data_IF_086626636741
#
_entry.id   IF_086626636741
#
_cell.length_a   1.000
_cell.length_b   1.000
_cell.length_c   1.000
_cell.angle_alpha   90.00
_cell.angle_beta   90.00
_cell.angle_gamma   90.00
#
_symmetry.space_group_name_H-M   'P 1'
#
loop_
_entity.id
_entity.type
_entity.pdbx_description
1 polymer ?
#
# COMPACT_ATOMS: atom_id res chain seq x y z
N UNK A 1 36.54 56.97 -14.20
CA UNK A 1 35.33 56.66 -12.81
C UNK A 1 35.16 55.68 -12.69
N UNK A 2 35.29 55.00 -11.56
CA UNK A 2 35.22 53.61 -11.06
C UNK A 2 33.79 53.50 -10.78
N UNK A 3 33.56 52.08 -10.86
CA UNK A 3 32.55 51.18 -10.51
C UNK A 3 32.24 50.29 -11.34
N UNK A 4 32.72 48.70 -10.52
CA UNK A 4 32.65 47.46 -9.79
C UNK A 4 31.78 46.51 -10.01
N UNK A 5 32.58 45.52 -10.63
CA UNK A 5 32.31 44.07 -10.09
C UNK A 5 31.38 43.84 -9.04
N UNK A 6 30.06 43.21 -9.21
CA UNK A 6 29.67 42.19 -8.00
C UNK A 6 29.63 41.38 -8.41
N UNK A 7 30.88 40.55 -8.09
CA UNK A 7 31.14 38.29 -7.74
C UNK A 7 29.87 38.20 -6.73
N UNK A 8 28.47 37.79 -6.99
CA UNK A 8 27.82 37.46 -5.82
C UNK A 8 28.57 35.72 -5.67
N UNK A 9 29.12 35.87 -4.69
CA UNK A 9 29.54 34.85 -3.74
C UNK A 9 28.67 33.63 -3.35
N UNK A 10 28.05 32.58 -4.49
CA UNK A 10 27.19 31.63 -3.80
C UNK A 10 27.90 30.74 -2.70
N UNK A 11 27.34 30.69 -1.61
CA UNK A 11 28.04 30.50 -0.49
C UNK A 11 27.50 28.86 -0.29
N UNK A 12 28.71 28.15 -0.63
CA UNK A 12 28.10 26.97 -0.83
C UNK A 12 28.04 26.24 0.58
N UNK A 13 26.90 26.04 1.11
CA UNK A 13 26.61 25.33 2.41
C UNK A 13 26.38 24.25 2.44
N UNK A 14 27.82 23.34 2.37
CA UNK A 14 28.19 21.89 2.90
C UNK A 14 27.17 21.92 4.37
N UNK A 15 26.44 21.27 4.09
CA UNK A 15 25.89 20.41 5.23
C UNK A 15 26.52 19.06 5.57
N UNK A 16 27.80 19.39 6.54
CA UNK A 16 28.23 18.33 7.06
C UNK A 16 27.15 16.90 7.72
N UNK A 17 27.57 16.03 7.28
CA UNK A 17 26.86 15.40 8.20
C UNK A 17 26.57 15.81 9.99
N UNK A 18 25.20 15.72 10.20
CA UNK A 18 24.99 16.16 12.06
C UNK A 18 26.09 15.02 12.78
N UNK A 19 26.88 15.45 13.10
CA UNK A 19 27.68 13.80 14.37
C UNK A 19 27.37 14.30 15.18
N UNK A 20 26.04 12.92 15.61
CA UNK A 20 26.07 12.68 17.41
C UNK A 20 27.22 12.54 17.92
N UNK A 21 27.38 13.24 19.06
CA UNK A 21 28.48 12.91 19.79
C UNK A 21 28.49 11.54 20.94
N UNK A 22 29.11 10.50 20.44
CA UNK A 22 29.16 9.85 21.88
C UNK A 22 30.27 9.89 23.02
N UNK A 23 29.99 8.41 23.90
CA UNK A 23 30.65 8.37 24.73
C UNK A 23 31.61 7.03 24.55
N UNK A 24 32.84 6.62 24.96
CA UNK A 24 33.43 5.10 24.79
C UNK A 24 33.17 4.85 25.96
N UNK A 25 32.59 3.66 25.80
CA UNK A 25 31.91 2.84 26.82
C UNK A 25 33.55 2.12 27.72
N UNK A 26 32.75 2.13 28.62
CA UNK A 26 34.11 1.06 29.98
C UNK A 26 35.40 1.92 30.36
N UNK A 27 35.62 3.22 29.17
CA UNK A 27 36.83 3.77 29.51
C UNK A 27 36.74 5.25 30.22
N UNK A 28 35.50 5.90 29.12
CA UNK A 28 35.14 7.23 29.63
C UNK A 28 34.79 7.58 31.18
N UNK A 29 35.68 8.46 31.83
CA UNK A 29 34.85 8.97 33.22
C UNK A 29 35.45 7.86 34.44
N UNK A 30 36.29 6.88 33.78
CA UNK A 30 37.22 5.66 34.86
C UNK A 30 37.94 5.88 35.24
N UNK A 31 38.12 5.38 36.16
CA UNK A 31 39.88 5.21 37.00
C UNK A 31 40.36 3.77 36.73
N UNK A 32 41.50 4.13 35.62
CA UNK A 32 42.56 2.97 35.26
C UNK A 32 43.85 2.65 36.27
N UNK A 33 43.97 1.29 36.89
CA UNK A 33 44.48 0.79 37.87
C UNK A 33 45.97 0.25 36.62
N UNK A 34 46.91 0.00 37.68
CA UNK A 34 47.79 -0.94 36.84
C UNK A 34 47.87 -2.40 37.62
N UNK A 35 49.08 -2.91 37.09
CA UNK A 35 48.39 -4.83 37.77
C UNK A 35 49.18 -4.89 38.82
N UNK A 36 48.97 -3.57 39.72
CA UNK A 36 49.50 -3.26 41.25
C UNK A 36 48.37 -3.30 42.08
N UNK A 37 47.12 -3.05 41.13
CA UNK A 37 46.23 -1.56 41.64
C UNK A 37 46.19 -0.30 42.28
N UNK A 38 47.52 0.28 41.80
CA UNK A 38 47.69 1.58 41.71
C UNK A 38 46.83 2.47 41.18
N UNK A 39 46.43 3.86 41.14
CA UNK A 39 46.42 4.24 39.96
C UNK A 39 47.30 4.70 38.66
N UNK A 40 46.52 4.38 37.53
CA UNK A 40 47.49 4.85 36.65
C UNK A 40 48.03 6.72 36.15
N UNK A 41 48.54 7.22 37.24
CA UNK A 41 48.48 8.32 37.08
C UNK A 41 49.50 8.83 36.15
N UNK A 42 49.50 9.70 35.38
CA UNK A 42 50.18 10.01 34.00
C UNK A 42 50.06 9.50 33.12
N UNK A 43 49.57 8.14 32.58
CA UNK A 43 49.27 7.22 31.28
C UNK A 43 48.65 7.80 30.33
N UNK A 44 48.76 7.64 29.27
CA UNK A 44 48.32 7.65 27.83
C UNK A 44 47.61 7.20 26.92
N UNK A 45 46.10 7.70 27.09
CA UNK A 45 44.99 7.25 26.58
C UNK A 45 45.51 7.66 24.75
N UNK A 46 45.59 6.67 23.78
CA UNK A 46 45.21 7.33 22.45
C UNK A 46 44.31 6.70 21.81
N UNK A 47 43.92 7.52 20.94
CA UNK A 47 42.73 7.54 20.54
C UNK A 47 42.64 7.31 19.06
N UNK A 48 42.44 6.22 18.56
CA UNK A 48 42.88 5.70 16.98
C UNK A 48 41.61 5.59 16.24
N UNK A 49 41.77 5.86 14.98
CA UNK A 49 40.85 5.11 13.76
C UNK A 49 40.48 4.00 13.57
N UNK A 50 39.91 3.27 13.77
CA UNK A 50 39.41 1.43 13.58
C UNK A 50 40.10 0.74 12.52
N UNK A 51 40.80 -0.34 12.91
CA UNK A 51 41.70 -1.23 11.77
C UNK A 51 42.77 -0.36 11.67
N UNK A 52 43.75 1.07 11.89
CA UNK A 52 44.81 1.44 12.09
C UNK A 52 45.51 1.17 13.16
N UNK A 53 46.85 1.36 13.31
CA UNK A 53 47.58 1.35 14.65
C UNK A 53 48.12 2.48 15.40
N UNK A 54 48.03 3.72 14.43
CA UNK A 54 48.24 4.58 14.80
C UNK A 54 47.62 6.27 14.40
N UNK A 55 47.03 6.00 13.49
CA UNK A 55 46.03 7.11 13.18
C UNK A 55 45.20 7.93 13.50
N UNK A 56 45.74 9.05 14.45
CA UNK A 56 44.47 9.84 15.06
C UNK A 56 43.05 9.88 15.08
N UNK A 57 42.32 9.27 15.75
CA UNK A 57 40.84 9.75 16.01
C UNK A 57 40.64 10.97 17.06
N UNK A 58 40.45 11.83 16.39
CA UNK A 58 39.57 13.30 16.98
C UNK A 58 38.36 12.95 17.80
N UNK A 59 38.62 12.86 19.06
CA UNK A 59 37.48 13.48 20.09
C UNK A 59 37.78 14.65 21.14
N UNK A 60 36.66 14.71 21.67
CA UNK A 60 36.45 16.29 22.14
C UNK A 60 35.90 16.54 23.45
N UNK A 61 35.94 17.67 24.10
CA UNK A 61 35.18 18.08 25.52
C UNK A 61 34.17 18.36 25.85
N UNK A 62 32.98 18.49 24.59
CA UNK A 62 31.98 18.74 24.44
C UNK A 62 31.03 17.50 23.56
N UNK A 63 29.94 17.93 23.45
CA UNK A 63 29.06 16.68 22.82
C UNK A 63 28.54 17.69 21.51
N UNK A 64 29.10 19.07 21.11
CA UNK A 64 28.86 19.53 19.89
C UNK A 64 30.50 19.26 19.18
N UNK A 65 31.29 18.48 19.59
CA UNK A 65 32.47 18.13 18.75
C UNK A 65 33.06 19.68 18.44
N UNK A 66 33.48 20.74 19.63
CA UNK A 66 33.86 22.06 19.05
C UNK A 66 35.42 22.18 20.06
N UNK A 67 35.32 21.35 20.66
CA UNK A 67 36.63 21.58 21.69
C UNK A 67 37.39 20.30 22.15
N UNK A 68 38.48 19.66 21.07
CA UNK A 68 39.49 18.95 20.81
C UNK A 68 40.46 18.40 21.81
N UNK A 69 40.26 17.24 22.21
CA UNK A 69 41.10 16.52 23.37
C UNK A 69 42.34 16.53 22.54
N UNK A 70 43.59 16.83 22.87
CA UNK A 70 45.05 16.41 22.78
C UNK A 70 45.36 15.14 22.53
N UNK A 71 45.44 14.49 21.84
CA UNK A 71 45.76 12.70 21.48
C UNK A 71 47.99 12.74 21.46
N UNK A 72 48.07 11.85 21.87
CA UNK A 72 47.52 11.35 23.24
C UNK A 72 47.20 12.07 24.57
N UNK A 73 45.69 11.13 24.42
CA UNK A 73 44.95 12.21 26.20
C UNK A 73 46.19 11.64 27.86
N UNK A 74 46.37 12.31 28.43
CA UNK A 74 46.95 12.63 29.46
C UNK A 74 46.14 12.12 30.87
N UNK A 75 46.20 10.92 31.55
CA UNK A 75 45.16 10.60 32.71
C UNK A 75 45.90 11.52 33.46
N UNK A 76 44.78 12.03 34.72
CA UNK A 76 44.84 13.10 36.33
C UNK A 76 45.99 11.82 36.71
N UNK A 77 46.64 12.53 37.90
CA UNK A 77 46.86 12.45 39.07
C UNK A 77 46.53 10.74 39.87
N UNK A 78 45.22 10.43 39.84
CA UNK A 78 44.28 9.79 40.07
C UNK A 78 43.86 8.68 39.35
N UNK A 79 44.94 8.82 37.63
CA UNK A 79 44.90 7.76 36.65
C UNK A 79 43.30 7.67 36.20
N UNK A 80 42.31 8.69 35.73
CA UNK A 80 41.18 8.94 35.52
C UNK A 80 41.28 9.45 34.30
N UNK A 81 40.42 8.64 33.76
CA UNK A 81 40.16 8.84 32.12
C UNK A 81 38.86 10.29 31.92
N UNK A 82 39.23 11.33 31.80
CA UNK A 82 37.97 12.87 31.40
C UNK A 82 37.36 12.65 30.61
N UNK A 83 36.05 12.79 30.55
CA UNK A 83 34.98 13.00 29.81
C UNK A 83 35.33 12.79 28.31
N UNK A 84 34.71 11.78 27.69
CA UNK A 84 35.36 11.96 25.81
C UNK A 84 34.54 12.23 25.36
N UNK A 85 34.33 12.97 24.30
CA UNK A 85 33.47 12.22 23.53
C UNK A 85 33.82 12.47 21.95
N UNK A 86 33.37 11.38 21.26
CA UNK A 86 33.65 11.55 19.85
C UNK A 86 32.70 11.28 18.89
N UNK A 87 33.00 11.73 17.58
CA UNK A 87 31.78 11.51 16.70
C UNK A 87 31.23 9.74 16.98
N UNK A 88 30.17 9.67 16.34
CA UNK A 88 29.84 8.47 16.21
C UNK A 88 30.06 7.44 15.39
N UNK A 89 30.72 5.90 15.38
CA UNK A 89 31.53 5.13 15.01
C UNK A 89 32.36 4.01 15.36
N UNK A 90 32.94 3.36 15.12
CA UNK A 90 34.18 2.80 15.25
C UNK A 90 35.10 3.15 15.79
N UNK A 91 36.29 2.73 17.01
CA UNK A 91 37.32 3.86 17.02
C UNK A 91 38.19 2.10 17.69
N UNK A 92 39.38 2.88 17.53
CA UNK A 92 40.26 1.80 18.49
C UNK A 92 40.89 2.63 19.36
N UNK A 93 41.04 2.05 21.05
CA UNK A 93 41.64 2.68 22.25
C UNK A 93 42.90 1.90 22.35
N UNK A 94 44.41 2.93 22.61
CA UNK A 94 45.32 2.45 23.32
C UNK A 94 45.78 2.75 25.10
N UNK A 95 45.26 2.13 25.74
CA UNK A 95 46.43 2.60 26.97
C UNK A 95 47.57 2.30 27.14
N UNK A 96 48.67 2.99 27.63
CA UNK A 96 49.54 2.76 28.35
C UNK A 96 49.82 3.83 29.69
N UNK A 97 51.02 3.03 29.99
CA UNK A 97 51.66 3.94 31.34
C UNK A 97 52.53 4.70 31.55
N UNK A 98 52.69 5.88 31.85
CA UNK A 98 54.18 7.17 31.78
C UNK A 98 55.14 6.46 31.13
N UNK A 99 55.60 5.67 31.15
CA UNK A 99 56.66 4.75 30.52
C UNK A 99 56.46 4.41 28.97
N UNK A 100 55.18 4.50 28.81
CA UNK A 100 55.07 4.05 27.26
C UNK A 100 54.08 2.48 26.92
N UNK A 101 54.84 1.61 28.26
CA UNK A 101 53.96 0.33 28.27
C UNK A 101 52.59 0.36 28.33
N UNK A 102 52.33 -0.86 26.99
CA UNK A 102 50.57 -0.72 26.65
C UNK A 102 49.96 -2.27 27.92
N UNK A 103 48.43 -1.29 28.24
CA UNK A 103 47.95 -1.45 29.46
C UNK A 103 46.64 -2.20 29.12
N UNK A 104 46.13 -1.47 27.69
CA UNK A 104 44.77 -2.17 27.28
C UNK A 104 45.06 -1.61 25.83
N UNK A 105 44.59 -2.39 25.51
CA UNK A 105 44.46 -2.25 23.77
C UNK A 105 42.84 -2.94 23.00
N UNK A 106 42.26 -1.86 22.25
CA UNK A 106 41.03 -2.53 22.07
C UNK A 106 40.90 -2.26 20.56
N UNK A 107 40.46 -3.00 19.70
CA UNK A 107 40.09 -2.45 18.21
C UNK A 107 38.43 -2.85 17.90
N UNK A 108 38.04 -1.95 17.07
CA UNK A 108 36.60 -2.09 16.52
C UNK A 108 35.44 -1.27 17.81
N UNK A 109 36.02 -0.91 18.70
CA UNK A 109 35.28 -0.59 19.60
C UNK A 109 33.89 0.85 19.35
N UNK A 110 32.72 0.52 19.53
CA UNK A 110 31.74 1.11 18.93
C UNK A 110 31.62 2.67 19.87
N UNK A 111 31.72 3.53 19.75
CA UNK A 111 31.04 4.85 20.40
C UNK A 111 29.63 4.82 20.67
N UNK A 112 29.51 5.15 21.66
CA UNK A 112 27.89 5.24 22.47
C UNK A 112 27.35 6.61 22.65
N UNK A 113 26.53 7.31 21.69
CA UNK A 113 26.06 8.39 21.97
C UNK A 113 24.24 8.26 22.01
N UNK A 114 24.42 9.53 22.95
CA UNK A 114 22.57 10.46 22.89
C UNK A 114 22.20 9.95 21.41
N UNK A 115 21.44 8.71 21.08
CA UNK A 115 20.92 8.53 19.55
C UNK A 115 20.08 9.40 18.89
N UNK A 116 20.55 10.36 17.76
CA UNK A 116 19.97 11.14 17.34
C UNK A 116 18.93 11.53 16.98
N UNK A 117 18.43 9.98 16.85
CA UNK A 117 17.44 9.51 16.38
C UNK A 117 16.44 8.41 17.27
N UNK A 118 15.45 8.69 16.98
CA UNK A 118 14.23 8.08 18.26
C UNK A 118 14.79 6.72 18.08
N UNK A 119 14.05 5.87 19.82
CA UNK A 119 14.09 4.79 20.08
C UNK A 119 14.47 4.03 19.37
N UNK A 120 15.69 3.42 19.24
CA UNK A 120 17.04 2.54 18.64
C UNK A 120 16.27 0.88 19.87
N UNK A 121 15.08 0.41 19.82
CA UNK A 121 14.91 -0.70 19.91
C UNK A 121 15.80 -1.74 19.48
N UNK A 122 16.82 -2.40 19.84
CA UNK A 122 17.51 -2.78 19.27
C UNK A 122 17.35 -3.75 18.20
N UNK A 123 18.21 -3.41 17.28
CA UNK A 123 18.57 -4.74 16.10
C UNK A 123 17.30 -5.16 15.13
N UNK A 124 15.92 -4.94 15.05
CA UNK A 124 14.62 -5.08 14.22
C UNK A 124 15.47 -4.09 13.00
N UNK A 125 16.14 -4.53 11.77
CA UNK A 125 15.56 -4.26 10.89
C UNK A 125 14.46 -3.43 10.35
N UNK A 126 14.36 -2.56 9.69
CA UNK A 126 12.45 -2.47 9.86
C UNK A 126 11.72 -3.10 8.76
N UNK A 127 12.88 -3.65 7.81
CA UNK A 127 12.34 -5.00 7.28
C UNK A 127 11.97 -6.52 8.06
N UNK A 128 12.36 -6.32 9.38
CA UNK A 128 12.16 -7.87 9.93
C UNK A 128 10.60 -7.43 10.50
N UNK A 129 10.09 -6.48 10.27
CA UNK A 129 8.15 -5.95 10.46
C UNK A 129 7.71 -6.02 9.42
N UNK A 130 7.87 -5.29 8.40
CA UNK A 130 7.46 -5.29 7.27
C UNK A 130 8.32 -4.64 5.84
N UNK A 131 8.61 -5.37 4.85
CA UNK A 131 9.07 -5.32 3.64
C UNK A 131 8.31 -4.32 2.84
N UNK A 132 9.41 -3.61 1.86
CA UNK A 132 8.44 -2.59 1.02
C UNK A 132 8.03 -3.38 -0.21
N UNK A 133 6.82 -2.95 -0.23
CA UNK A 133 5.44 -3.25 -0.90
C UNK A 133 4.57 -3.84 -0.07
N UNK A 134 5.00 -4.52 1.25
CA UNK A 134 3.85 -5.48 2.20
C UNK A 134 2.98 -4.09 2.33
N UNK A 135 1.44 -4.75 2.70
CA UNK A 135 0.38 -4.09 2.69
C UNK A 135 -0.36 -3.98 4.30
N UNK A 136 -0.45 -3.37 5.01
CA UNK A 136 -0.99 -2.98 6.27
C UNK A 136 -2.67 -2.49 6.33
N UNK A 137 -3.53 -3.01 6.91
CA UNK A 137 -4.91 -2.25 6.98
C UNK A 137 -4.66 -1.19 8.42
N UNK A 138 -5.10 -0.17 8.93
CA UNK A 138 -5.30 1.02 9.93
C UNK A 138 -6.69 1.65 9.57
N UNK A 139 -7.49 1.93 10.79
CA UNK A 139 -8.67 2.44 10.97
C UNK A 139 -7.91 4.25 11.49
N UNK A 140 -8.84 4.98 10.32
CA UNK A 140 -7.82 5.83 10.08
C UNK A 140 -7.59 6.24 9.03
N UNK A 141 -6.99 8.25 8.19
CA UNK A 141 -7.37 8.51 7.22
C UNK A 141 -6.00 9.54 7.07
N UNK A 142 -5.08 9.43 8.44
CA UNK A 142 -3.96 9.96 7.99
C UNK A 142 -2.58 9.69 7.41
N UNK A 143 -1.90 10.62 6.74
CA UNK A 143 -0.43 10.04 6.32
C UNK A 143 0.27 9.50 7.33
N UNK A 144 0.92 8.18 6.92
CA UNK A 144 2.01 7.45 8.12
C UNK A 144 3.07 7.81 7.50
N UNK A 145 4.28 8.10 8.80
CA UNK A 145 5.76 7.76 8.21
C UNK A 145 6.08 6.74 7.81
N UNK A 146 6.90 6.36 6.56
CA UNK A 146 7.27 4.91 6.11
C UNK A 146 6.16 4.21 5.28
N UNK A 147 5.18 5.10 5.10
CA UNK A 147 4.03 4.23 3.79
C UNK A 147 3.80 5.27 3.52
N UNK A 148 2.52 4.58 2.25
CA UNK A 148 1.82 5.39 1.74
C UNK A 148 0.41 5.02 1.16
N UNK A 149 -0.43 5.70 1.02
CA UNK A 149 -2.19 4.84 1.03
C UNK A 149 -2.11 4.27 -0.94
N UNK A 150 -3.12 2.71 -0.49
CA UNK A 150 -3.17 2.84 -2.10
C UNK A 150 -4.11 3.18 -2.53
N UNK A 151 -4.36 4.26 -3.01
CA UNK A 151 -5.37 5.28 -3.78
C UNK A 151 -5.24 5.66 -4.57
N UNK A 152 -4.64 5.06 -6.15
CA UNK A 152 -4.79 5.32 -7.14
C UNK A 152 -3.90 6.92 -7.40
N UNK A 153 -3.16 7.20 -6.47
CA UNK A 153 -2.36 8.52 -7.13
C UNK A 153 -0.68 7.85 -7.42
N UNK A 154 -0.03 8.82 -7.28
CA UNK A 154 1.28 8.55 -7.91
C UNK A 154 2.34 8.61 -6.83
N UNK A 155 3.54 7.52 -6.90
CA UNK A 155 4.50 8.38 -5.97
C UNK A 155 5.82 8.51 -7.17
N UNK A 156 7.23 9.05 -6.78
CA UNK A 156 8.02 9.24 -7.38
C UNK A 156 9.06 10.00 -6.86
N UNK A 157 10.23 10.45 -7.04
CA UNK A 157 11.51 10.76 -6.90
C UNK A 157 11.07 12.49 -6.09
N UNK A 158 11.78 13.45 -5.13
CA UNK A 158 11.17 14.45 -4.50
C UNK A 158 10.96 15.61 -5.74
N UNK A 159 11.65 15.44 -7.04
CA UNK A 159 11.33 16.39 -8.05
C UNK A 159 9.67 15.94 -8.89
N UNK A 160 9.83 14.88 -9.17
CA UNK A 160 8.88 14.00 -10.03
C UNK A 160 7.13 14.84 -9.68
N UNK A 161 6.87 15.97 -9.05
CA UNK A 161 5.47 16.31 -8.65
C UNK A 161 4.49 14.95 -8.51
N UNK A 162 4.87 13.69 -7.83
CA UNK A 162 4.04 12.72 -7.44
C UNK A 162 2.95 13.21 -6.42
N UNK A 163 1.76 12.87 -6.51
CA UNK A 163 0.54 13.39 -5.76
C UNK A 163 0.08 12.39 -4.61
N UNK A 164 0.30 11.52 -3.93
CA UNK A 164 0.40 10.81 -3.35
C UNK A 164 1.93 10.94 -2.11
N UNK A 165 2.67 11.13 -2.95
CA UNK A 165 4.29 11.43 -2.30
C UNK A 165 5.69 11.58 -3.35
N UNK A 166 6.09 13.04 -3.37
CA UNK A 166 7.18 13.13 -4.36
C UNK A 166 8.49 13.39 -3.23
N UNK A 167 8.97 11.81 -3.39
CA UNK A 167 10.24 12.19 -2.24
C UNK A 167 11.30 11.04 -2.91
N UNK A 168 12.51 10.82 -2.30
CA UNK A 168 13.45 9.99 -2.52
C UNK A 168 13.51 8.73 -1.89
N UNK A 169 12.43 8.46 -0.03
CA UNK A 169 12.91 7.30 0.06
C UNK A 169 11.31 6.99 0.00
N UNK A 170 11.06 7.10 -1.80
CA UNK A 170 10.17 6.35 -2.02
C UNK A 170 10.12 5.31 -3.30
N UNK A 171 11.57 5.47 -3.33
CA UNK A 171 12.36 4.68 -4.76
C UNK A 171 12.21 3.25 -4.54
N UNK A 172 12.59 2.69 -3.72
CA UNK A 172 12.22 0.96 -3.18
C UNK A 172 10.85 0.55 -3.48
N UNK A 173 10.03 1.23 -3.42
CA UNK A 173 8.44 0.75 -3.82
C UNK A 173 8.28 1.14 -4.70
N UNK A 174 8.68 2.36 -5.67
CA UNK A 174 8.92 1.95 -7.09
C UNK A 174 9.28 1.51 -8.12
N UNK A 175 10.23 1.11 -7.40
CA UNK A 175 10.97 -0.29 -7.95
C UNK A 175 10.13 -1.47 -8.36
N UNK A 176 9.98 -1.59 -6.76
CA UNK A 176 9.34 -2.63 -6.58
C UNK A 176 7.72 -3.10 -7.64
N UNK A 177 7.14 -2.29 -7.05
CA UNK A 177 5.83 -1.67 -8.01
C UNK A 177 5.92 -1.47 -9.53
N UNK A 178 7.23 -1.25 -9.80
CA UNK A 178 7.28 -1.39 -11.36
C UNK A 178 7.49 -2.67 -12.17
N UNK A 179 8.34 -3.63 -11.31
CA UNK A 179 8.57 -5.06 -11.12
C UNK A 179 7.41 -5.57 -10.99
N UNK A 180 6.46 -5.96 -10.43
CA UNK A 180 5.05 -6.54 -9.40
C UNK A 180 3.73 -6.45 -10.57
N UNK A 181 3.98 -5.39 -10.91
CA UNK A 181 2.37 -5.19 -11.80
C UNK A 181 2.50 -3.78 -12.92
N UNK A 182 2.68 -4.64 -13.99
CA UNK A 182 2.65 -4.27 -15.09
C UNK A 182 1.61 -3.32 -15.90
N UNK A 183 0.53 -3.36 -14.92
CA UNK A 183 -0.50 -2.67 -15.14
C UNK A 183 -0.35 -1.09 -14.51
N UNK A 184 0.62 -0.31 -13.38
CA UNK A 184 0.43 0.11 -12.75
C UNK A 184 1.06 1.38 -14.28
N UNK A 185 0.26 2.67 -14.35
CA UNK A 185 0.95 3.54 -15.02
C UNK A 185 1.60 4.10 -14.76
N UNK A 186 2.67 4.05 -15.81
CA UNK A 186 4.14 5.06 -15.32
C UNK A 186 3.98 6.23 -16.24
N UNK A 187 4.38 7.27 -15.88
CA UNK A 187 4.11 8.83 -16.39
C UNK A 187 5.31 8.55 -17.87
N UNK A 188 4.82 9.13 -18.69
CA UNK A 188 5.29 8.96 -20.35
C UNK A 188 5.50 7.69 -20.76
N UNK A 189 5.12 6.30 -20.13
CA UNK A 189 5.42 4.90 -20.33
C UNK A 189 6.48 4.03 -19.65
N UNK A 190 6.41 2.88 -19.48
CA UNK A 190 7.90 1.94 -19.15
C UNK A 190 8.76 2.44 -20.26
N UNK A 191 9.66 2.60 -19.65
CA UNK A 191 11.04 2.66 -20.22
C UNK A 191 12.52 1.40 -19.80
N UNK A 192 13.66 1.73 -20.37
CA UNK A 192 13.84 0.11 -20.34
C UNK A 192 14.37 -0.38 -18.39
N UNK A 193 14.28 0.16 -17.57
CA UNK A 193 14.36 0.13 -16.68
C UNK A 193 13.58 0.82 -15.41
N UNK A 194 13.11 0.15 -14.29
CA UNK A 194 12.49 0.60 -13.23
C UNK A 194 13.69 1.91 -12.79
N UNK A 195 15.45 1.53 -13.01
CA UNK A 195 16.28 2.69 -12.48
C UNK A 195 15.94 3.87 -13.32
N UNK A 196 16.18 3.53 -14.68
CA UNK A 196 16.21 4.82 -15.63
C UNK A 196 15.25 5.33 -15.54
N UNK A 197 13.45 5.06 -15.49
CA UNK A 197 12.53 5.75 -15.19
C UNK A 197 12.16 6.28 -14.11
N UNK A 198 12.93 6.08 -12.76
CA UNK A 198 13.50 6.62 -11.60
C UNK A 198 14.37 7.62 -11.51
N UNK A 199 15.25 7.39 -12.06
CA UNK A 199 16.04 8.47 -12.21
C UNK A 199 15.70 10.34 -13.75
N UNK A 200 14.51 9.47 -14.51
CA UNK A 200 13.93 10.51 -15.21
C UNK A 200 12.87 10.97 -15.08
N UNK A 201 12.66 10.71 -13.19
CA UNK A 201 11.95 11.58 -12.64
C UNK A 201 10.60 11.23 -12.78
N UNK A 202 10.36 10.34 -13.59
CA UNK A 202 8.73 9.57 -13.63
C UNK A 202 7.66 9.08 -12.49
N UNK A 203 7.15 9.27 -12.33
CA UNK A 203 6.19 8.86 -11.36
C UNK A 203 5.51 7.54 -11.94
N UNK A 204 4.96 6.56 -10.65
CA UNK A 204 4.26 5.09 -11.01
C UNK A 204 2.68 5.57 -10.44
N UNK A 205 1.54 4.97 -10.67
CA UNK A 205 0.36 5.29 -9.95
C UNK A 205 0.61 3.90 -9.00
N UNK A 206 0.20 3.91 -7.89
CA UNK A 206 0.04 2.63 -7.03
C UNK A 206 -1.73 2.40 -6.91
N UNK A 207 -1.68 0.81 -6.48
CA UNK A 207 -2.85 0.22 -6.75
C UNK A 207 -3.83 1.26 -6.29
N UNK A 208 -5.52 1.32 -6.78
CA UNK A 208 -6.23 2.13 -6.32
C UNK A 208 -7.89 1.11 -5.53
N UNK A 209 -7.52 1.15 -4.17
CA UNK A 209 -8.06 -0.11 -3.40
C UNK A 209 -9.05 1.18 -2.39
N UNK A 210 -9.24 2.02 -3.13
CA UNK A 210 -10.79 2.66 -2.54
C UNK A 210 -11.92 2.24 -2.93
N UNK A 211 -12.58 2.18 -2.04
CA UNK A 211 -14.10 1.31 -2.55
C UNK A 211 -14.17 -0.05 -2.44
N UNK A 212 -12.90 -0.96 -2.76
CA UNK A 212 -12.47 -2.27 -3.23
C UNK A 212 -12.46 -3.02 -1.99
N UNK A 213 -13.10 -4.35 -2.16
CA UNK A 213 -12.67 -5.49 -1.30
C UNK A 213 -11.46 -6.43 -1.97
N UNK A 214 -10.45 -6.90 -1.12
CA UNK A 214 -9.55 -7.81 -2.09
C UNK A 214 -9.40 -9.08 -1.48
N UNK A 215 -9.32 -9.68 -2.77
CA UNK A 215 -9.08 -10.69 -2.89
C UNK A 215 -7.62 -11.35 -3.26
N UNK A 216 -7.61 -12.92 -2.77
CA UNK A 216 -6.17 -13.25 -2.64
C UNK A 216 -5.92 -13.75 -4.50
N UNK A 217 -4.91 -13.59 -5.35
CA UNK A 217 -4.69 -14.11 -6.45
C UNK A 217 -5.22 -15.75 -6.45
N UNK A 218 -5.34 -16.12 -7.72
CA UNK A 218 -5.88 -17.46 -7.81
C UNK A 218 -4.77 -18.32 -8.05
N UNK A 219 -3.88 -17.96 -8.58
CA UNK A 219 -2.73 -18.73 -8.51
C UNK A 219 -1.86 -19.43 -7.31
N UNK A 220 -1.21 -17.73 -6.54
CA UNK A 220 -0.34 -17.57 -5.28
C UNK A 220 0.84 -18.45 -5.39
N UNK A 221 1.18 -18.61 -6.13
CA UNK A 221 2.50 -19.83 -6.23
C UNK A 221 2.26 -20.80 -6.50
N UNK A 222 1.06 -21.46 -6.63
CA UNK A 222 0.23 -23.15 -7.90
C UNK A 222 0.04 -22.21 -8.84
N UNK A 223 -0.63 -23.99 -9.77
CA UNK A 223 -1.74 -23.47 -10.50
C UNK A 223 -3.30 -22.49 -9.69
N UNK A 224 -3.73 -22.01 -11.09
CA UNK A 224 -5.10 -21.01 -10.92
C UNK A 224 -6.18 -22.04 -10.58
N UNK A 225 -7.11 -21.55 -9.16
CA UNK A 225 -7.71 -22.65 -8.11
C UNK A 225 -9.14 -22.08 -9.05
N UNK A 226 -9.37 -21.18 -10.13
CA UNK A 226 -10.43 -20.75 -11.13
C UNK A 226 -11.52 -20.19 -10.63
N UNK A 227 -11.25 -19.48 -9.59
CA UNK A 227 -12.44 -19.47 -8.64
C UNK A 227 -13.09 -18.00 -8.40
N UNK A 228 -12.40 -16.66 -9.40
CA UNK A 228 -13.03 -15.51 -9.25
C UNK A 228 -12.61 -15.79 -11.50
N UNK A 229 -12.29 -16.51 -12.16
CA UNK A 229 -11.64 -16.52 -13.69
C UNK A 229 -13.16 -16.21 -14.39
N UNK A 230 -14.17 -16.53 -14.09
CA UNK A 230 -15.56 -15.84 -14.84
C UNK A 230 -15.48 -14.10 -14.42
N UNK A 231 -15.14 -13.72 -13.60
CA UNK A 231 -15.28 -12.37 -13.55
C UNK A 231 -14.01 -11.21 -13.74
N UNK A 232 -13.08 -12.23 -13.96
CA UNK A 232 -11.46 -11.53 -13.42
C UNK A 232 -10.33 -11.89 -14.37
N UNK A 233 -9.26 -11.17 -14.80
CA UNK A 233 -8.45 -11.62 -14.67
C UNK A 233 -7.85 -12.20 -13.64
N UNK A 234 -7.70 -13.12 -12.93
CA UNK A 234 -8.04 -13.89 -11.55
C UNK A 234 -6.32 -13.97 -10.85
N UNK A 235 -5.64 -14.19 -11.89
CA UNK A 235 -3.72 -14.40 -11.83
C UNK A 235 -2.82 -12.95 -12.03
N UNK A 236 -3.37 -11.87 -12.40
CA UNK A 236 -3.18 -10.33 -12.95
C UNK A 236 -3.22 -9.93 -11.68
N UNK A 237 -2.19 -9.24 -10.83
CA UNK A 237 -1.87 -8.39 -9.87
C UNK A 237 -2.59 -7.20 -10.11
N UNK A 238 -3.75 -6.57 -9.06
CA UNK A 238 -4.68 -5.47 -9.77
C UNK A 238 -5.35 -5.51 -10.64
N UNK A 239 -5.58 -6.70 -10.64
CA UNK A 239 -6.92 -6.59 -11.62
C UNK A 239 -8.33 -6.35 -11.11
N UNK A 240 -9.31 -5.84 -11.12
CA UNK A 240 -10.45 -5.33 -10.49
C UNK A 240 -11.54 -5.64 -11.42
N UNK A 241 -12.44 -6.14 -10.43
CA UNK A 241 -14.11 -6.74 -11.14
C UNK A 241 -15.18 -6.41 -9.90
N UNK A 242 -16.69 -6.68 -10.27
CA UNK A 242 -17.57 -6.77 -9.39
C UNK A 242 -18.37 -5.74 -9.60
N UNK A 243 -19.96 -5.70 -9.65
CA UNK A 243 -20.80 -5.09 -9.33
C UNK A 243 -21.62 -4.67 -7.96
N UNK A 244 -21.72 -3.21 -7.69
CA UNK A 244 -22.46 -3.22 -6.26
C UNK A 244 -24.00 -3.62 -5.83
N UNK A 245 -24.65 -3.38 -7.23
CA UNK A 245 -26.04 -3.61 -7.64
C UNK A 245 -26.22 -4.50 -8.64
N UNK A 246 -27.38 -5.45 -8.02
CA UNK A 246 -28.13 -6.39 -9.34
C UNK A 246 -29.16 -6.07 -9.43
N UNK A 247 -29.61 -6.22 -10.24
CA UNK A 247 -30.77 -6.09 -11.29
C UNK A 247 -31.30 -7.52 -11.54
N UNK A 248 -33.02 -8.49 -11.11
CA UNK A 248 -33.03 -9.25 -11.91
C UNK A 248 -33.69 -9.30 -13.00
N UNK A 249 -32.99 -10.18 -14.36
CA UNK A 249 -33.77 -10.09 -15.06
C UNK A 249 -34.78 -11.09 -15.48
N UNK A 250 -35.52 -11.70 -16.66
CA UNK A 250 -36.19 -12.73 -16.34
C UNK A 250 -35.15 -14.34 -16.94
N UNK A 251 -33.88 -14.05 -17.44
CA UNK A 251 -33.18 -15.29 -17.32
C UNK A 251 -32.85 -15.88 -15.66
N UNK A 252 -32.86 -14.59 -15.09
CA UNK A 252 -32.63 -14.95 -13.64
C UNK A 252 -33.72 -15.97 -12.52
N UNK A 253 -34.86 -16.15 -13.18
CA UNK A 253 -36.30 -16.35 -12.76
C UNK A 253 -36.36 -17.92 -12.83
N UNK A 254 -36.26 -18.83 -11.83
CA UNK A 254 -36.73 -20.23 -12.46
C UNK A 254 -37.90 -20.53 -13.59
N UNK A 255 -37.28 -21.63 -14.38
CA UNK A 255 -38.41 -21.69 -15.49
C UNK A 255 -39.17 -21.80 -14.94
N UNK A 256 -40.67 -21.39 -15.52
CA UNK A 256 -42.04 -21.06 -15.36
C UNK A 256 -42.86 -21.29 -16.62
N UNK A 257 -43.78 -22.41 -17.09
CA UNK A 257 -44.02 -22.43 -18.43
C UNK A 257 -45.83 -22.79 -18.12
N UNK A 258 -46.22 -21.45 -17.70
CA UNK A 258 -47.79 -21.82 -17.37
C UNK A 258 -48.92 -22.38 -18.51
N UNK A 259 -49.47 -23.55 -17.76
CA UNK A 259 -50.50 -24.15 -18.44
C UNK A 259 -51.92 -24.00 -18.66
N UNK A 260 -53.02 -23.86 -19.07
CA UNK A 260 -54.16 -23.66 -18.81
C UNK A 260 -54.99 -23.38 -20.03
N UNK A 261 -56.64 -23.94 -19.39
CA UNK A 261 -57.47 -23.36 -21.03
C UNK A 261 -58.30 -22.61 -20.70
N UNK A 262 -58.87 -22.13 -21.93
CA UNK A 262 -60.12 -20.70 -21.65
C UNK A 262 -61.46 -21.66 -21.95
N UNK A 263 -62.19 -21.95 -21.12
CA UNK A 263 -63.12 -22.27 -21.06
C UNK A 263 -64.24 -21.20 -21.42
N UNK A 264 -65.16 -21.32 -22.34
CA UNK A 264 -66.13 -20.10 -22.99
C UNK A 264 -67.51 -20.71 -22.54
N UNK A 265 -68.04 -20.49 -22.08
CA UNK A 265 -69.66 -21.31 -21.57
C UNK A 265 -70.69 -19.96 -21.93
N UNK A 266 -71.48 -20.33 -23.15
CA UNK A 266 -71.68 -19.05 -24.12
C UNK A 266 -73.48 -19.86 -23.59
N UNK A 267 -74.57 -19.32 -22.95
CA UNK A 267 -75.68 -19.57 -22.77
C UNK A 267 -76.20 -18.69 -24.36
N UNK A 268 -76.41 -20.06 -25.17
CA UNK A 268 -77.22 -19.39 -26.58
C UNK A 268 -78.84 -19.74 -26.51
N UNK A 269 -79.16 -18.82 -25.87
CA UNK A 269 -81.18 -19.17 -26.30
C UNK A 269 -81.18 -18.58 -27.82
N UNK A 270 -81.05 -19.59 -28.25
CA UNK A 270 -81.63 -19.73 -29.67
C UNK A 270 -83.14 -19.32 -29.75
N UNK A 271 -83.58 -18.40 -29.56
CA UNK A 271 -84.54 -18.06 -29.94
C UNK A 271 -85.20 -18.47 -31.72
N UNK A 272 -85.49 -19.62 -31.46
CA UNK A 272 -86.13 -19.65 -32.96
C UNK A 272 -87.18 -18.93 -32.83
N UNK A 273 -87.50 -17.62 -33.32
CA UNK A 273 -88.73 -16.87 -33.21
C UNK A 273 -89.26 -17.55 -34.57
N UNK A 274 -90.37 -18.14 -34.37
CA UNK A 274 -91.11 -18.52 -35.76
C UNK A 274 -91.69 -16.98 -35.86
N UNK A 275 -91.17 -16.30 -36.95
CA UNK A 275 -92.25 -14.89 -37.45
C UNK A 275 -93.43 -15.72 -37.11
N UNK A 276 -94.59 -15.23 -37.30
CA UNK A 276 -96.18 -15.40 -37.37
C UNK A 276 -96.37 -14.59 -38.04
N UNK A 277 -95.95 -14.68 -39.71
CA UNK A 277 -96.35 -13.82 -40.16
C UNK A 277 -97.92 -14.06 -40.64
N UNK A 278 -98.49 -13.42 -39.97
CA UNK A 278 -99.68 -13.18 -40.31
C UNK A 278 -100.57 -12.93 -41.55
N UNK A 279 -99.61 -12.86 -42.83
CA UNK A 279 -100.00 -11.82 -43.87
C UNK A 279 -99.34 -13.40 -45.18
N UNK A 280 -99.32 -14.05 -45.03
CA UNK A 280 -99.00 -14.82 -46.33
C UNK A 280 -99.78 -16.62 -46.07
N UNK A 281 -100.60 -16.57 -47.11
CA UNK A 281 -101.61 -18.11 -47.12
C UNK A 281 -100.38 -19.46 -47.00
N UNK A 282 -101.06 -20.73 -46.87
CA UNK A 282 -101.15 -21.87 -46.62
C UNK A 282 -99.73 -22.02 -46.48
N UNK A 283 -98.95 -22.86 -45.57
CA UNK A 283 -98.11 -23.68 -45.42
C UNK A 283 -97.39 -23.97 -46.40
N UNK A 284 -96.55 -23.46 -46.92
CA UNK A 284 -94.86 -24.29 -46.93
C UNK A 284 -93.87 -24.40 -46.07
N UNK A 285 -94.60 -25.49 -45.07
CA UNK A 285 -92.96 -26.21 -44.15
C UNK A 285 -92.69 -27.30 -45.46
N UNK A 286 -92.13 -27.01 -46.22
CA UNK A 286 -91.53 -27.54 -47.29
C UNK A 286 -89.85 -27.77 -47.47
N UNK A 287 -89.55 -28.36 -46.21
CA UNK A 287 -88.38 -28.32 -45.81
C UNK A 287 -87.38 -29.81 -45.11
N UNK A 288 -87.95 -30.89 -45.74
CA UNK A 288 -86.57 -31.75 -45.05
C UNK A 288 -85.33 -31.74 -45.72
N UNK A 289 -84.87 -30.78 -44.87
CA UNK A 289 -83.31 -30.37 -45.34
C UNK A 289 -82.68 -31.22 -44.25
N UNK A 290 -82.15 -32.51 -43.98
CA UNK A 290 -81.03 -32.45 -43.45
C UNK A 290 -79.42 -31.29 -43.62
N UNK A 291 -79.98 -30.56 -42.33
CA UNK A 291 -78.60 -30.15 -42.30
C UNK A 291 -78.73 -28.28 -42.72
N UNK A 292 -79.15 -27.91 -41.01
CA UNK A 292 -79.07 -26.42 -41.06
C UNK A 292 -77.64 -26.50 -40.48
N UNK A 293 -76.82 -25.61 -41.03
CA UNK A 293 -74.98 -25.45 -41.00
C UNK A 293 -75.17 -24.16 -40.15
N UNK A 294 -75.66 -24.20 -38.64
CA UNK A 294 -75.49 -23.62 -37.59
C UNK A 294 -73.74 -23.08 -37.84
N UNK A 295 -73.37 -21.75 -38.64
CA UNK A 295 -71.86 -21.27 -38.01
C UNK A 295 -72.14 -20.27 -36.83
N UNK A 296 -71.46 -20.99 -36.07
CA UNK A 296 -71.22 -20.97 -34.43
C UNK A 296 -70.22 -19.38 -34.94
N UNK A 297 -70.16 -17.87 -34.43
CA UNK A 297 -69.27 -17.54 -34.34
C UNK A 297 -67.99 -18.03 -33.21
N UNK A 298 -66.75 -18.23 -33.67
CA UNK A 298 -65.59 -18.69 -32.62
C UNK A 298 -65.10 -17.90 -31.77
N UNK A 299 -65.83 -17.66 -30.33
CA UNK A 299 -65.49 -16.78 -29.45
C UNK A 299 -64.31 -16.89 -29.14
N UNK A 300 -63.15 -16.29 -29.53
CA UNK A 300 -61.60 -15.75 -29.46
C UNK A 300 -61.04 -15.22 -28.09
N UNK A 301 -61.60 -16.37 -26.82
CA UNK A 301 -60.91 -16.04 -25.85
C UNK A 301 -59.50 -15.21 -25.63
N UNK A 302 -59.34 -14.21 -25.64
CA UNK A 302 -57.80 -13.85 -25.54
C UNK A 302 -57.57 -14.00 -23.68
N UNK A 303 -56.68 -14.72 -23.75
CA UNK A 303 -56.04 -14.20 -21.77
C UNK A 303 -54.94 -12.94 -22.10
N UNK A 304 -55.20 -11.73 -21.84
CA UNK A 304 -54.08 -10.74 -21.22
C UNK A 304 -54.00 -10.73 -20.14
N UNK A 305 -52.91 -11.64 -19.39
CA UNK A 305 -52.10 -11.55 -18.64
C UNK A 305 -51.28 -10.41 -18.08
N UNK A 306 -51.39 -9.47 -17.07
CA UNK A 306 -50.69 -8.23 -16.59
C UNK A 306 -49.36 -9.24 -16.76
N UNK A 307 -47.95 -8.42 -16.64
CA UNK A 307 -47.09 -9.27 -16.31
C UNK A 307 -46.68 -9.31 -15.11
N UNK A 308 -45.99 -10.66 -14.44
CA UNK A 308 -46.05 -10.92 -13.11
C UNK A 308 -44.67 -10.64 -12.68
N UNK A 309 -44.14 -9.40 -11.78
CA UNK A 309 -43.29 -9.62 -11.20
C UNK A 309 -43.45 -7.90 -10.63
N UNK A 310 -42.13 -7.79 -9.54
CA UNK A 310 -41.66 -6.71 -9.18
C UNK A 310 -41.41 -5.57 -10.16
N UNK A 311 -40.55 -4.47 -9.75
CA UNK A 311 -40.11 -2.99 -10.65
C UNK A 311 -39.23 -3.28 -11.21
N UNK A 312 -38.12 -4.77 -10.50
CA UNK A 312 -36.75 -5.04 -10.96
C UNK A 312 -35.74 -4.24 -10.32
N UNK A 313 -36.17 -3.28 -9.13
CA UNK A 313 -35.09 -2.28 -8.71
C UNK A 313 -34.12 -2.85 -8.27
N UNK A 314 -33.10 -1.98 -8.86
CA UNK A 314 -31.26 -3.10 -8.31
C UNK A 314 -31.53 -3.50 -6.68
N UNK A 315 -31.34 -4.79 -6.47
CA UNK A 315 -30.97 -4.27 -4.96
C UNK A 315 -29.14 -4.87 -4.90
N UNK A 316 -28.89 -4.13 -3.40
CA UNK A 316 -27.30 -4.36 -3.18
C UNK A 316 -26.82 -5.64 -2.62
N UNK A 317 -25.71 -6.08 -3.65
CA UNK A 317 -24.89 -7.40 -3.27
C UNK A 317 -23.62 -7.05 -2.22
N UNK A 318 -23.63 -5.88 -2.00
CA UNK A 318 -22.56 -5.73 -0.73
C UNK A 318 -22.64 -6.37 -0.19
N UNK A 319 -21.71 -6.90 0.77
CA UNK A 319 -21.34 -7.61 2.29
C UNK A 319 -21.40 -7.05 3.08
N UNK A 320 -21.77 -7.30 4.29
CA UNK A 320 -21.57 -6.23 5.71
C UNK A 320 -20.57 -6.02 5.69
N UNK A 321 -19.61 -4.60 5.92
CA UNK A 321 -18.37 -4.27 5.55
C UNK A 321 -18.53 -3.03 6.33
N UNK A 322 -16.95 -2.76 6.82
CA UNK A 322 -16.72 -1.37 7.67
C UNK A 322 -15.49 -0.81 7.09
N UNK A 323 -15.21 0.08 6.40
CA UNK A 323 -13.95 0.79 5.82
C UNK A 323 -13.05 1.03 6.86
N UNK A 324 -11.71 0.67 6.35
CA UNK A 324 -10.22 1.35 6.71
C UNK A 324 -9.55 1.59 5.17
N UNK A 325 -8.31 1.98 6.06
CA UNK A 325 -7.67 2.79 4.71
C UNK A 325 -6.04 1.84 4.91
N UNK A 326 -6.40 1.45 3.29
CA UNK A 326 -5.20 0.19 2.75
C UNK A 326 -3.59 1.22 2.93
N UNK A 327 -2.50 0.52 3.18
CA UNK A 327 -1.07 1.69 3.39
C UNK A 327 -0.25 0.61 2.62
N UNK A 328 0.63 0.60 1.47
CA UNK A 328 1.90 0.29 1.15
C UNK A 328 3.04 0.83 1.98
N UNK A 329 3.76 -0.05 1.96
CA UNK A 329 5.12 0.04 2.83
C UNK A 329 6.39 0.56 1.71
N UNK A 330 6.99 2.03 1.73
CA UNK A 330 8.33 2.72 1.70
C UNK A 330 9.27 1.47 1.43
#
# INVERSE_FOLDING_TARGET
>A
MKRHFLASILALALMGPSFAAGTIPGISMTQQLDELARPLAGGKLFLIQAGTTSTPQNCYQDTSLTLAWPNPLTLDAAGRVPQVFCADGIIKIRLTDKNGNQKLIQDNLLVVGPSGGGGGGGTVDPTTIASTGDMKVAYGTSVLTGWVRANGRTIGSATSGATERANADTQSLFQYLWGADANLAVSAGRGASAAADWAANKTIALPDLRGRVIAGLDDMGNSSASRLNAVMASTLLGAAAGVQTFTLTTPNLPPYTPSGSVAVTGNYGSQIGFLNIATLGPSQYGGTGTGASLTQPIINGTFTGTAQGGSSTPFSLVQPTLLATYYLKL
#
